data_IF_156150098127
#
_entry.id   IF_156150098127
#
_cell.length_a   1.000
_cell.length_b   1.000
_cell.length_c   1.000
_cell.angle_alpha   90.00
_cell.angle_beta   90.00
_cell.angle_gamma   90.00
#
_symmetry.space_group_name_H-M   'P 1'
#
loop_
_entity.id
_entity.type
_entity.pdbx_description
1 polymer ?
#
# COMPACT_ATOMS: atom_id res chain seq x y z
N UNK A 1 7.01 18.64 -14.08
CA UNK A 1 6.90 17.95 -15.62
C UNK A 1 6.22 16.61 -15.79
N UNK A 2 4.91 16.41 -16.40
CA UNK A 2 4.46 15.23 -16.72
C UNK A 2 4.60 14.50 -17.73
N UNK A 3 5.53 13.20 -17.81
CA UNK A 3 6.15 12.09 -18.85
C UNK A 3 4.98 11.30 -18.90
N UNK A 4 4.34 10.99 -20.14
CA UNK A 4 3.77 9.60 -20.29
C UNK A 4 4.39 8.32 -20.16
N UNK A 5 4.14 7.71 -19.61
CA UNK A 5 4.55 6.30 -19.66
C UNK A 5 3.42 5.23 -20.26
N UNK A 6 4.15 4.37 -21.02
CA UNK A 6 3.54 3.39 -22.07
C UNK A 6 3.23 2.46 -21.13
N UNK A 7 1.69 1.32 -21.11
CA UNK A 7 1.48 0.43 -20.08
C UNK A 7 2.33 -1.03 -20.15
N UNK A 8 3.25 -1.15 -21.53
CA UNK A 8 4.25 -1.85 -21.35
C UNK A 8 5.33 -1.52 -20.04
N UNK A 9 5.74 -0.26 -19.55
CA UNK A 9 6.84 0.29 -19.39
C UNK A 9 5.73 0.08 -17.56
N UNK A 10 4.73 0.77 -17.41
CA UNK A 10 4.02 0.80 -16.03
C UNK A 10 4.26 -0.99 -15.31
N UNK A 11 4.00 -1.90 -16.12
CA UNK A 11 4.08 -3.14 -16.06
C UNK A 11 5.16 -4.10 -15.66
N UNK A 12 6.22 -3.31 -15.75
CA UNK A 12 7.76 -3.48 -15.27
C UNK A 12 7.97 -2.87 -14.19
N UNK A 13 7.27 -1.54 -14.16
CA UNK A 13 7.20 -1.09 -12.48
C UNK A 13 6.72 -1.48 -11.15
N UNK A 14 5.43 -1.46 -11.53
CA UNK A 14 4.00 -2.43 -10.57
C UNK A 14 4.61 -3.80 -11.00
N UNK A 15 4.45 -4.60 -9.59
CA UNK A 15 4.98 -6.42 -9.78
C UNK A 15 3.39 -6.55 -9.72
N UNK A 16 2.93 -8.04 -10.67
CA UNK A 16 1.66 -8.46 -10.80
C UNK A 16 1.73 -9.48 -9.36
N UNK A 17 3.02 -9.49 -8.73
CA UNK A 17 2.98 -10.19 -7.13
C UNK A 17 3.19 -9.59 -6.48
N UNK A 18 3.06 -9.69 -5.14
CA UNK A 18 3.71 -9.11 -3.71
C UNK A 18 4.79 -9.33 -3.63
N UNK A 19 5.37 -8.24 -3.66
CA UNK A 19 7.04 -8.02 -2.90
C UNK A 19 6.84 -8.54 -1.91
N UNK A 20 8.18 -9.02 -1.10
CA UNK A 20 8.58 -8.65 0.48
C UNK A 20 8.24 -7.66 0.93
N UNK A 21 8.41 -6.77 0.71
CA UNK A 21 7.85 -5.13 1.11
C UNK A 21 6.43 -4.77 0.82
N UNK A 22 6.05 -5.37 0.21
CA UNK A 22 4.37 -5.35 0.18
C UNK A 22 3.72 -6.11 0.76
N UNK A 23 4.09 -7.47 0.65
CA UNK A 23 3.55 -8.33 1.84
C UNK A 23 3.83 -7.91 3.46
N UNK A 24 4.74 -7.48 3.46
CA UNK A 24 5.04 -7.36 4.84
C UNK A 24 3.99 -5.74 5.09
N UNK A 25 3.71 -4.90 4.22
CA UNK A 25 3.15 -3.41 4.50
C UNK A 25 1.72 -4.41 4.85
N UNK A 26 1.56 -5.19 3.64
CA UNK A 26 -0.31 -5.68 3.80
C UNK A 26 -0.18 -7.11 5.09
N UNK A 27 0.76 -7.68 5.23
CA UNK A 27 0.78 -8.20 6.72
C UNK A 27 0.13 -7.49 7.84
N UNK A 28 0.38 -6.32 8.13
CA UNK A 28 0.01 -4.80 8.92
C UNK A 28 0.10 -4.78 10.32
N UNK A 29 -0.68 -4.38 10.90
CA UNK A 29 0.05 -4.35 12.38
C UNK A 29 -0.62 -5.49 13.05
N UNK A 30 0.01 -5.71 14.83
CA UNK A 30 -0.28 -6.98 15.56
C UNK A 30 -1.97 -7.51 15.37
N UNK A 31 -2.69 -6.36 15.49
CA UNK A 31 -4.23 -6.85 15.35
C UNK A 31 -4.33 -7.34 14.28
N UNK A 32 -4.12 -7.15 13.06
CA UNK A 32 -4.32 -7.68 11.90
C UNK A 32 -3.93 -8.91 11.88
N UNK A 33 -2.64 -8.64 12.37
CA UNK A 33 -1.90 -10.48 12.14
C UNK A 33 -2.78 -11.56 12.99
N UNK A 34 -3.54 -10.78 14.17
CA UNK A 34 -4.09 -11.68 15.19
C UNK A 34 -5.59 -12.19 14.24
N UNK A 35 -5.95 -11.19 13.86
CA UNK A 35 -7.41 -11.76 13.06
C UNK A 35 -7.09 -12.21 11.95
N UNK A 36 -6.10 -12.60 11.30
CA UNK A 36 -5.58 -13.38 10.37
C UNK A 36 -5.36 -14.92 10.85
N UNK A 37 -4.50 -14.61 12.08
CA UNK A 37 -4.44 -15.89 12.67
C UNK A 37 -5.87 -16.71 13.05
N UNK A 38 -6.98 -16.13 13.47
CA UNK A 38 -8.31 -16.49 14.09
C UNK A 38 -8.95 -16.62 13.07
N UNK A 39 -8.69 -16.34 12.19
CA UNK A 39 -9.70 -16.81 10.32
C UNK A 39 -9.03 -18.10 9.91
N UNK A 40 -7.64 -18.11 9.75
CA UNK A 40 -6.71 -18.80 9.56
C UNK A 40 -7.13 -20.53 10.97
N UNK A 41 -7.40 -20.51 11.94
CA UNK A 41 -7.46 -21.51 13.00
C UNK A 41 -8.91 -21.80 12.69
N UNK A 42 -9.92 -21.17 12.54
CA UNK A 42 -11.50 -21.06 13.02
C UNK A 42 -11.84 -21.99 11.57
N UNK A 43 -11.35 -21.09 10.34
CA UNK A 43 -11.60 -22.09 9.01
C UNK A 43 -10.83 -23.27 8.89
N UNK A 44 -9.70 -23.30 9.35
CA UNK A 44 -8.81 -24.78 9.48
C UNK A 44 -10.02 -25.55 10.61
N UNK A 45 -10.15 -25.43 11.67
CA UNK A 45 -10.41 -26.36 12.36
C UNK A 45 -12.41 -26.81 12.04
N UNK A 46 -12.96 -25.66 11.56
CA UNK A 46 -13.93 -25.73 10.77
C UNK A 46 -14.08 -27.14 9.42
N UNK A 47 -12.92 -26.69 8.87
CA UNK A 47 -12.88 -27.55 7.78
C UNK A 47 -12.70 -29.17 7.83
N UNK A 48 -12.00 -29.12 8.89
CA UNK A 48 -11.11 -30.73 9.49
C UNK A 48 -12.21 -30.68 9.96
N UNK A 49 -13.14 -30.71 10.74
CA UNK A 49 -14.47 -30.81 11.19
C UNK A 49 -15.58 -31.66 10.35
N UNK A 50 -15.74 -31.30 9.26
CA UNK A 50 -16.51 -31.44 8.30
C UNK A 50 -16.28 -32.28 7.73
N UNK A 51 -14.47 -32.61 7.07
CA UNK A 51 -13.93 -33.92 6.71
C UNK A 51 -14.11 -35.10 7.45
N UNK A 52 -13.96 -34.59 8.64
CA UNK A 52 -14.30 -35.33 9.42
C UNK A 52 -15.49 -36.57 9.19
N UNK A 53 -16.89 -35.52 9.39
CA UNK A 53 -17.95 -36.03 9.43
C UNK A 53 -18.31 -36.75 8.20
N UNK A 54 -17.30 -36.59 7.12
CA UNK A 54 -17.33 -37.08 5.76
C UNK A 54 -16.90 -37.83 5.33
N UNK A 55 -15.85 -38.66 6.07
CA UNK A 55 -14.69 -39.41 5.84
C UNK A 55 -15.23 -40.80 4.57
N UNK A 56 -16.82 -41.28 4.81
CA UNK A 56 -17.08 -41.76 3.50
C UNK A 56 -17.71 -41.40 2.33
N UNK A 57 -17.22 -40.20 1.98
CA UNK A 57 -18.05 -39.06 1.27
C UNK A 57 -16.92 -39.15 -0.05
N UNK A 58 -17.30 -39.09 -1.33
CA UNK A 58 -16.31 -38.53 -2.56
C UNK A 58 -15.76 -37.57 -1.73
N UNK A 59 -16.50 -36.55 -1.53
CA UNK A 59 -16.12 -35.12 -1.28
C UNK A 59 -14.72 -35.05 0.18
N UNK A 60 -14.46 -36.05 1.00
CA UNK A 60 -13.66 -35.72 2.08
C UNK A 60 -12.16 -35.28 1.65
N UNK A 61 -11.78 -35.59 0.51
CA UNK A 61 -10.60 -34.98 0.13
C UNK A 61 -10.80 -33.44 -0.20
N UNK A 62 -11.47 -33.20 -0.76
CA UNK A 62 -11.75 -31.32 -1.17
C UNK A 62 -12.06 -30.75 0.14
N UNK A 63 -12.84 -31.05 1.18
CA UNK A 63 -12.33 -30.74 2.32
C UNK A 63 -11.39 -30.35 3.08
N UNK A 64 -10.65 -31.83 3.20
CA UNK A 64 -9.33 -31.77 3.76
C UNK A 64 -8.32 -30.42 3.02
N UNK A 65 -8.58 -30.48 1.63
CA UNK A 65 -7.58 -29.55 0.77
C UNK A 65 -8.09 -27.99 1.46
N UNK A 66 -9.21 -27.99 1.63
CA UNK A 66 -9.69 -26.27 1.68
C UNK A 66 -9.31 -26.52 2.92
N UNK A 67 -9.40 -27.20 3.93
CA UNK A 67 -8.84 -26.97 5.79
C UNK A 67 -7.53 -26.34 5.40
N UNK A 68 -6.37 -27.06 4.44
CA UNK A 68 -5.04 -26.64 4.62
C UNK A 68 -5.20 -25.19 3.93
N UNK A 69 -5.64 -25.30 2.96
CA UNK A 69 -5.60 -23.78 2.31
C UNK A 69 -6.13 -22.26 3.59
N UNK A 70 -6.80 -22.62 4.48
CA UNK A 70 -7.29 -21.83 5.80
C UNK A 70 -6.35 -21.90 6.52
N UNK A 71 -5.51 -23.22 6.59
CA UNK A 71 -4.49 -22.77 7.66
C UNK A 71 -3.31 -21.83 6.70
N UNK A 72 -3.04 -22.00 5.72
CA UNK A 72 -2.18 -21.18 5.17
C UNK A 72 -2.77 -19.85 5.11
N UNK A 73 -3.60 -19.38 5.22
CA UNK A 73 -4.55 -18.12 5.17
C UNK A 73 -3.74 -16.67 5.80
N UNK A 74 -3.19 -16.87 6.90
CA UNK A 74 -1.95 -16.14 7.31
C UNK A 74 -0.93 -15.80 6.54
N UNK A 75 -0.14 -16.59 5.48
CA UNK A 75 0.72 -16.92 4.13
C UNK A 75 0.25 -16.22 3.16
N UNK A 76 -0.98 -16.51 2.30
CA UNK A 76 -1.22 -16.01 1.37
C UNK A 76 -2.58 -14.71 1.24
N UNK A 77 -3.31 -14.03 2.15
CA UNK A 77 -3.99 -13.09 2.68
C UNK A 77 -3.16 -12.40 2.25
N UNK A 78 -2.31 -11.74 2.54
CA UNK A 78 -1.28 -10.49 2.62
C UNK A 78 -0.97 -10.57 0.85
N UNK A 79 -0.33 -11.78 0.29
CA UNK A 79 -0.24 -11.74 -0.81
C UNK A 79 -1.47 -11.33 -1.91
N UNK A 80 -2.39 -11.85 -1.74
CA UNK A 80 -3.64 -11.39 -2.45
C UNK A 80 -4.19 -9.79 -2.10
N UNK A 81 -3.75 -10.04 -1.03
CA UNK A 81 -4.50 -8.10 -0.59
C UNK A 81 -3.53 -7.03 -0.93
N UNK A 82 -2.08 -7.15 -1.52
CA UNK A 82 -1.23 -6.58 -1.89
C UNK A 82 -1.08 -7.01 -3.66
N UNK A 83 -1.30 -7.87 -4.35
CA UNK A 83 -1.82 -8.18 -5.58
C UNK A 83 -2.93 -7.55 -5.92
N UNK A 84 -4.10 -7.47 -5.21
CA UNK A 84 -5.08 -6.71 -5.70
C UNK A 84 -5.11 -5.38 -5.94
N UNK A 85 -4.25 -4.62 -4.35
CA UNK A 85 -3.61 -3.49 -4.70
C UNK A 85 -3.09 -3.01 -5.97
N UNK A 86 -2.14 -3.20 -6.24
CA UNK A 86 -1.15 -3.31 -7.72
C UNK A 86 -2.39 -3.63 -8.74
N UNK A 87 -2.76 -4.49 -8.56
CA UNK A 87 -3.81 -4.32 -9.57
C UNK A 87 -4.72 -3.26 -10.20
N UNK A 88 -5.60 -2.44 -9.10
CA UNK A 88 -6.30 -1.51 -8.65
C UNK A 88 -5.56 -0.46 -9.93
N UNK A 89 -4.22 -0.16 -9.36
CA UNK A 89 -3.67 0.56 -10.02
C UNK A 89 -2.77 0.57 -11.74
N UNK A 90 -2.85 -0.41 -12.14
CA UNK A 90 -2.82 -1.43 -13.26
C UNK A 90 -4.09 -1.22 -13.91
N UNK A 91 -5.14 -1.07 -13.29
CA UNK A 91 -6.74 -0.61 -14.38
C UNK A 91 -6.86 0.62 -14.35
N UNK A 92 -5.95 1.90 -14.21
CA UNK A 92 -6.04 3.27 -14.62
C UNK A 92 -5.68 3.23 -16.20
N UNK A 93 -6.29 3.78 -16.83
CA UNK A 93 -6.13 3.70 -18.50
C UNK A 93 -4.87 4.81 -18.85
N UNK A 94 -4.55 5.75 -18.15
CA UNK A 94 -3.38 7.13 -18.55
C UNK A 94 -2.11 6.75 -16.66
N UNK A 95 -1.24 7.05 -17.42
CA UNK A 95 0.33 6.55 -16.02
C UNK A 95 1.14 8.20 -16.56
N UNK A 96 1.65 8.12 -16.22
CA UNK A 96 2.86 9.84 -16.16
C UNK A 96 3.75 9.53 -14.93
N UNK A 97 4.96 9.66 -15.27
CA UNK A 97 6.12 10.02 -14.45
C UNK A 97 6.25 11.64 -14.53
N UNK A 98 5.77 11.86 -12.59
CA UNK A 98 6.04 13.27 -12.07
C UNK A 98 7.51 13.23 -12.05
N UNK A 99 8.52 14.62 -12.47
CA UNK A 99 9.26 14.88 -12.20
C UNK A 99 8.91 16.53 -11.33
N UNK A 100 9.30 16.54 -10.47
CA UNK A 100 8.48 17.81 -9.52
C UNK A 100 9.38 18.01 -8.38
N UNK A 101 9.03 18.77 -7.71
CA UNK A 101 9.30 19.33 -6.55
C UNK A 101 8.53 18.79 -5.40
N UNK A 102 9.04 19.24 -3.90
CA UNK A 102 8.01 19.40 -2.63
C UNK A 102 8.22 20.46 -2.18
N UNK A 103 6.42 21.05 -2.30
CA UNK A 103 5.96 22.42 -2.23
C UNK A 103 5.64 22.35 -1.12
N UNK A 104 5.45 21.82 -0.45
CA UNK A 104 5.41 21.98 0.79
C UNK A 104 5.52 20.92 2.07
N UNK A 105 6.00 20.44 3.14
CA UNK A 105 5.89 19.65 3.83
C UNK A 105 4.95 19.96 5.30
N UNK A 106 4.28 19.24 5.70
CA UNK A 106 3.24 19.47 6.97
C UNK A 106 3.36 18.57 7.47
N UNK A 107 2.66 18.13 9.09
CA UNK A 107 2.60 17.25 9.72
C UNK A 107 1.22 17.34 10.34
N UNK A 108 -0.26 16.33 10.56
CA UNK A 108 -1.21 16.41 10.54
C UNK A 108 -1.43 15.05 11.64
N UNK A 109 -2.00 15.19 12.45
CA UNK A 109 -2.63 13.94 13.77
C UNK A 109 -4.20 13.76 13.12
N UNK A 110 -3.71 11.94 12.76
CA UNK A 110 -4.89 11.22 12.13
C UNK A 110 -5.91 10.58 13.06
N UNK A 111 -6.71 10.31 13.83
CA UNK A 111 -7.11 9.12 14.49
C UNK A 111 -7.28 8.30 13.89
N UNK A 112 -6.22 6.95 14.48
CA UNK A 112 -6.18 5.64 13.41
C UNK A 112 -6.93 4.76 14.06
N UNK A 113 -7.40 4.99 15.14
CA UNK A 113 -8.36 3.73 15.99
C UNK A 113 -9.40 4.62 16.75
N UNK A 114 -10.37 4.31 16.95
CA UNK A 114 -11.54 4.93 18.47
C UNK A 114 -12.16 3.31 18.93
N UNK A 115 -11.22 3.57 20.35
CA UNK A 115 -12.14 2.10 21.21
C UNK A 115 -12.69 2.61 22.31
N UNK A 116 -13.65 2.03 22.55
CA UNK A 116 -14.72 2.48 23.84
C UNK A 116 -13.69 1.68 25.00
N UNK A 117 -13.30 2.28 26.09
CA UNK A 117 -12.72 1.83 27.30
C UNK A 117 -13.27 2.48 28.20
N UNK A 118 -13.43 1.47 29.38
CA UNK A 118 -14.09 1.64 30.92
C UNK A 118 -13.39 2.77 31.42
N UNK A 119 -13.65 3.26 31.81
CA UNK A 119 -12.53 4.85 32.85
C UNK A 119 -12.81 3.58 34.41
N UNK A 120 -12.32 4.56 35.24
CA UNK A 120 -12.04 3.61 36.60
C UNK A 120 -13.55 3.77 37.37
N UNK A 121 -14.42 4.63 37.09
CA UNK A 121 -15.49 4.74 37.34
C UNK A 121 -16.58 4.10 36.46
N UNK A 122 -16.72 2.93 35.76
CA UNK A 122 -17.10 2.43 34.90
C UNK A 122 -18.25 3.22 33.50
N UNK A 123 -17.62 3.95 33.41
CA UNK A 123 -18.38 4.69 32.57
C UNK A 123 -17.53 4.63 31.43
N UNK A 124 -18.10 4.45 30.17
CA UNK A 124 -17.12 4.24 28.61
C UNK A 124 -16.69 5.71 28.05
N UNK A 125 -15.80 5.44 27.88
CA UNK A 125 -14.72 6.84 27.27
C UNK A 125 -14.24 6.59 25.69
N UNK A 126 -14.66 7.14 24.98
CA UNK A 126 -13.86 6.85 23.39
C UNK A 126 -12.50 7.18 23.54
N UNK A 127 -11.26 6.68 23.90
CA UNK A 127 -10.06 6.63 23.15
C UNK A 127 -9.67 6.64 22.19
N UNK A 128 -9.26 7.96 21.82
CA UNK A 128 -8.81 7.99 20.29
C UNK A 128 -7.66 7.85 20.18
N UNK A 129 -6.95 6.83 19.11
CA UNK A 129 -5.53 6.62 19.33
C UNK A 129 -4.97 7.14 18.03
N UNK A 130 -4.68 8.69 18.55
CA UNK A 130 -4.08 9.65 17.44
C UNK A 130 -2.43 9.05 16.49
N UNK A 131 -2.24 9.18 15.69
CA UNK A 131 -1.28 8.83 14.89
C UNK A 131 -0.68 10.26 13.94
N UNK A 132 0.28 10.29 14.37
CA UNK A 132 0.97 11.24 13.36
C UNK A 132 1.52 11.02 11.78
N UNK A 133 1.18 11.87 11.10
CA UNK A 133 1.13 11.59 9.54
C UNK A 133 2.21 12.69 9.14
N UNK A 134 2.85 12.78 7.86
CA UNK A 134 3.74 13.93 7.31
C UNK A 134 3.04 13.68 6.04
N UNK A 135 2.33 14.88 5.72
CA UNK A 135 1.97 15.07 3.94
C UNK A 135 2.70 15.95 3.65
N UNK A 136 3.25 15.41 2.38
CA UNK A 136 4.03 16.25 1.05
C UNK A 136 3.24 16.27 0.22
N UNK A 137 3.29 17.55 -0.02
CA UNK A 137 2.28 18.75 -1.18
C UNK A 137 3.45 18.36 -2.31
N UNK A 138 3.14 17.97 -3.72
CA UNK A 138 3.99 17.34 -5.09
C UNK A 138 3.50 18.67 -5.95
N UNK A 139 4.57 19.48 -6.69
CA UNK A 139 4.35 20.73 -7.55
C UNK A 139 5.16 19.86 -8.71
N UNK A 140 4.95 20.54 -9.95
CA UNK A 140 5.64 20.81 -11.04
C UNK A 140 5.72 22.21 -11.34
N UNK A 141 6.05 22.07 -12.73
CA UNK A 141 6.45 23.92 -13.46
C UNK A 141 4.88 24.14 -13.84
N UNK A 142 3.90 23.66 -14.01
CA UNK A 142 2.57 23.67 -13.92
C UNK A 142 1.06 24.00 -13.01
N UNK A 143 2.19 23.82 -11.44
CA UNK A 143 1.42 23.90 -10.46
C UNK A 143 1.63 22.69 -9.75
N UNK A 144 0.40 22.52 -9.18
CA UNK A 144 0.47 21.31 -7.95
C UNK A 144 -0.36 20.10 -8.56
N UNK A 145 0.06 19.14 -8.30
CA UNK A 145 0.14 17.50 -8.86
C UNK A 145 -0.90 17.26 -7.75
N UNK A 146 -0.85 17.23 -6.87
CA UNK A 146 -0.62 16.75 -5.75
C UNK A 146 -0.29 16.48 -3.95
N UNK A 147 -1.10 15.66 -3.50
CA UNK A 147 -0.02 14.95 -1.91
C UNK A 147 -0.12 13.38 -1.87
N UNK A 148 1.16 13.21 -1.00
CA UNK A 148 1.34 12.09 -0.94
C UNK A 148 1.25 11.93 0.83
N UNK A 149 0.56 10.96 1.70
CA UNK A 149 0.76 11.09 3.37
C UNK A 149 1.08 9.91 3.61
N UNK A 150 2.05 9.64 4.73
CA UNK A 150 2.86 8.65 5.22
C UNK A 150 3.14 8.74 6.95
N UNK A 151 3.00 7.88 7.48
CA UNK A 151 3.26 7.76 8.78
C UNK A 151 4.58 8.79 9.28
N UNK A 152 4.19 9.47 10.49
CA UNK A 152 6.01 9.87 10.55
C UNK A 152 6.83 9.09 11.58
N UNK A 153 8.06 8.77 10.86
CA UNK A 153 8.98 7.80 10.89
C UNK A 153 10.57 9.42 11.40
N UNK A 154 11.14 8.76 11.92
CA UNK A 154 12.60 10.29 11.94
C UNK A 154 13.46 10.09 11.25
N UNK A 155 13.03 9.11 9.92
CA UNK A 155 14.09 9.21 8.50
C UNK A 155 13.45 10.44 7.69
N UNK A 156 12.53 10.96 8.30
CA UNK A 156 11.73 11.64 7.47
C UNK A 156 11.85 13.19 7.96
N UNK A 157 12.35 13.52 8.58
CA UNK A 157 13.05 14.70 9.18
C UNK A 157 13.85 15.56 8.26
N UNK A 158 14.45 14.98 7.46
CA UNK A 158 15.68 15.12 6.45
C UNK A 158 14.71 15.81 5.17
N UNK A 159 13.23 15.73 5.14
CA UNK A 159 12.40 16.02 4.01
C UNK A 159 12.25 17.70 4.10
N UNK A 160 12.01 18.52 3.10
CA UNK A 160 12.33 20.22 3.04
C UNK A 160 11.64 20.29 1.96
N UNK A 161 11.10 21.91 1.72
CA UNK A 161 10.76 22.59 0.47
C UNK A 161 11.72 22.69 -0.37
N UNK A 162 11.29 22.21 -1.87
CA UNK A 162 11.83 22.50 -2.54
C UNK A 162 13.03 21.19 -3.54
N UNK A 163 12.97 20.30 -2.78
CA UNK A 163 13.61 18.83 -2.64
C UNK A 163 13.25 18.22 -4.00
N UNK A 164 13.82 17.84 -5.06
CA UNK A 164 13.20 17.36 -6.13
C UNK A 164 12.35 15.67 -6.01
N UNK A 165 11.60 15.53 -6.42
CA UNK A 165 10.77 14.46 -6.38
C UNK A 165 9.94 13.29 -7.36
N UNK A 166 10.22 12.36 -7.14
CA UNK A 166 9.84 11.38 -8.62
C UNK A 166 8.40 10.07 -7.89
N UNK A 167 7.23 10.60 -9.03
CA UNK A 167 6.65 9.52 -9.04
C UNK A 167 5.99 8.87 -9.67
N UNK A 168 4.56 8.17 -9.98
CA UNK A 168 4.07 7.65 -11.16
C UNK A 168 2.70 8.69 -10.36
N UNK A 169 1.90 9.22 -11.34
CA UNK A 169 0.43 9.61 -11.43
C UNK A 169 -0.59 8.67 -12.02
N UNK A 170 -1.76 8.54 -11.66
CA UNK A 170 -2.25 7.76 -12.20
C UNK A 170 -4.06 8.51 -12.54
N UNK A 171 -4.52 8.52 -13.58
CA UNK A 171 -5.46 8.62 -14.25
C UNK A 171 -6.70 7.89 -15.26
N UNK A 172 -7.61 8.52 -15.50
CA UNK A 172 -8.50 7.88 -16.20
C UNK A 172 -8.55 9.05 -17.29
N UNK A 173 -8.37 10.14 -17.53
CA UNK A 173 -8.00 10.99 -18.33
C UNK A 173 -6.47 11.65 -19.23
N UNK A 174 -6.64 11.34 -20.23
CA UNK A 174 -5.45 11.58 -21.06
C UNK A 174 -4.49 12.91 -20.63
N UNK A 175 -5.63 14.02 -20.34
CA UNK A 175 -5.05 15.45 -19.88
C UNK A 175 -4.29 15.76 -18.79
N UNK A 176 -4.68 14.57 -17.74
CA UNK A 176 -4.10 14.37 -16.36
C UNK A 176 -4.62 15.97 -15.39
N UNK A 177 -6.04 16.24 -15.98
CA UNK A 177 -6.75 17.18 -15.62
C UNK A 177 -7.50 16.48 -14.35
N UNK A 178 -7.51 15.15 -13.61
CA UNK A 178 -7.93 14.81 -12.51
C UNK A 178 -7.06 13.29 -12.69
N UNK A 179 -6.11 13.82 -11.31
CA UNK A 179 -4.93 12.50 -10.78
C UNK A 179 -5.99 11.62 -9.74
N UNK A 180 -6.08 10.64 -9.90
CA UNK A 180 -6.81 9.68 -9.56
C UNK A 180 -6.03 9.31 -8.27
N UNK A 181 -4.64 8.85 -8.43
CA UNK A 181 -3.87 8.43 -7.35
C UNK A 181 -2.51 8.74 -7.74
N UNK A 182 -1.80 8.61 -6.63
CA UNK A 182 -0.12 9.01 -7.02
C UNK A 182 0.67 7.72 -6.20
N UNK A 183 1.70 6.96 -6.58
CA UNK A 183 2.18 5.74 -6.02
C UNK A 183 2.93 6.77 -4.95
N UNK A 184 4.07 5.61 -4.24
CA UNK A 184 5.18 6.56 -3.73
C UNK A 184 6.12 6.70 -4.37
N UNK A 185 6.96 7.64 -3.59
CA UNK A 185 7.74 8.52 -4.00
C UNK A 185 9.69 8.71 -4.14
N UNK A 186 10.25 9.01 -4.53
CA UNK A 186 11.55 8.85 -4.52
C UNK A 186 12.11 10.22 -4.72
N UNK A 187 12.98 10.25 -3.39
CA UNK A 187 14.04 11.52 -3.55
C UNK A 187 15.59 11.80 -3.83
N UNK A 188 15.70 11.99 -5.03
CA UNK A 188 17.01 11.36 -5.84
C UNK A 188 18.13 11.96 -4.85
N UNK A 189 18.14 13.64 -4.47
CA UNK A 189 18.75 13.79 -3.86
C UNK A 189 19.46 13.29 -2.14
N UNK A 190 18.64 12.49 -1.42
CA UNK A 190 18.99 11.92 -0.48
C UNK A 190 18.52 10.72 -0.77
N UNK A 191 17.86 9.78 -1.48
CA UNK A 191 17.96 8.51 -1.74
C UNK A 191 17.27 7.76 -0.79
N UNK A 192 16.16 8.71 -0.32
CA UNK A 192 14.88 8.23 0.23
C UNK A 192 13.54 7.97 -0.53
N UNK A 193 13.13 6.96 -0.01
CA UNK A 193 11.59 6.71 -0.67
C UNK A 193 10.58 6.97 0.00
N UNK A 194 9.90 7.87 -0.11
CA UNK A 194 8.52 8.01 0.77
C UNK A 194 7.32 7.49 0.44
N UNK A 195 6.11 7.52 1.08
CA UNK A 195 5.06 6.91 0.77
C UNK A 195 4.55 5.78 1.97
N UNK A 196 2.87 5.28 2.14
CA UNK A 196 2.33 4.60 2.69
C UNK A 196 2.80 2.93 2.17
N UNK A 197 2.39 2.92 1.04
CA UNK A 197 2.39 1.49 0.31
C UNK A 197 3.68 1.94 -0.71
N UNK A 198 4.24 0.43 -0.78
CA UNK A 198 5.60 0.63 -1.96
C UNK A 198 5.24 -0.22 -2.94
N UNK A 199 4.23 0.26 -3.97
CA UNK A 199 3.36 0.45 -5.02
C UNK A 199 4.60 0.18 -6.37
N UNK A 200 5.81 1.09 -6.64
CA UNK A 200 6.90 0.49 -7.01
C UNK A 200 7.86 -0.09 -6.93
N UNK A 201 8.68 -1.21 -7.70
CA UNK A 201 9.69 -1.43 -8.38
C UNK A 201 10.80 -1.21 -7.56
N UNK A 202 11.46 -0.43 -6.46
CA UNK A 202 12.11 1.07 -6.12
C UNK A 202 13.51 0.77 -7.67
N UNK A 203 14.51 -0.46 -7.89
CA UNK A 203 15.80 -0.25 -8.37
C UNK A 203 14.89 -0.23 -9.98
N UNK A 204 13.89 -0.47 -10.40
CA UNK A 204 13.12 -0.71 -11.44
C UNK A 204 12.93 0.67 -12.05
N UNK A 205 12.36 1.45 -10.84
CA UNK A 205 11.99 3.10 -11.32
C UNK A 205 12.86 3.92 -11.26
N UNK A 206 13.83 3.66 -10.34
CA UNK A 206 15.08 4.48 -9.89
C UNK A 206 15.97 4.62 -11.55
N UNK A 207 16.18 3.12 -12.26
CA UNK A 207 16.81 3.01 -13.35
C UNK A 207 15.87 4.04 -14.48
N UNK A 208 14.61 3.66 -14.68
CA UNK A 208 13.47 4.26 -15.53
C UNK A 208 13.69 5.96 -15.07
N UNK A 209 13.54 6.39 -14.21
CA UNK A 209 13.83 7.88 -14.11
C UNK A 209 14.90 8.48 -14.25
N UNK A 210 15.79 7.57 -14.14
CA UNK A 210 17.50 7.80 -14.51
C UNK A 210 17.90 8.45 -16.05
N UNK A 211 17.06 6.58 -16.76
CA UNK A 211 16.99 7.11 -18.16
C UNK A 211 16.09 8.25 -18.99
N UNK A 212 14.97 8.40 -18.98
CA UNK A 212 14.24 9.28 -19.19
C UNK A 212 14.43 10.75 -18.60
N UNK A 213 15.08 11.18 -17.21
CA UNK A 213 15.55 12.34 -17.02
C UNK A 213 17.16 12.76 -17.65
N UNK A 214 17.84 11.76 -17.66
CA UNK A 214 19.09 12.02 -18.14
C UNK A 214 19.36 12.22 -19.45
N UNK A 215 18.14 11.88 -20.43
CA UNK A 215 17.99 12.15 -21.98
C UNK A 215 17.34 13.57 -21.94
#
# INVERSE_FOLDING_TARGET
MLLPIKENEINKLIPSVATGKQFNTALGNPQKIFQRIMISAIGGVITLLISQSQVTSQFYSLWLVLGVVFLLYILWGPILEASRKNSKFKSYSFYALVDGYIADVFVEDRVENQQEQANKDGRLEVVEKKRTWVVLDIEDEDGLIGNISFPLQNKFNILTKGMRINCVVFSNRRDFGNIQAISDAWCPEINLWVGYYPFLLRPAFEEFVNRRISN
#
